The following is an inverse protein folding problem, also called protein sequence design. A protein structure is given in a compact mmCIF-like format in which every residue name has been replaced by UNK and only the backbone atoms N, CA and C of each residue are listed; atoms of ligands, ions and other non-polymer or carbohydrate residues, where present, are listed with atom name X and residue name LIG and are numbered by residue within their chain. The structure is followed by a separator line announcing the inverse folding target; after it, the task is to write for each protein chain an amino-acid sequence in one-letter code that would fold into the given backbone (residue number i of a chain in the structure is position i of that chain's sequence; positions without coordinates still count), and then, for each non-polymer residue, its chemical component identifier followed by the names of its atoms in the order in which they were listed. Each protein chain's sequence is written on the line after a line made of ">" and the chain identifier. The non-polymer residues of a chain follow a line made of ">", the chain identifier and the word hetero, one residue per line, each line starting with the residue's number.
data_IF_606103789380
#
_entry.id   IF_606103789380
#
_cell.length_a   1.000
_cell.length_b   1.000
_cell.length_c   1.000
_cell.angle_alpha   90.00
_cell.angle_beta   90.00
_cell.angle_gamma   90.00
#
_symmetry.space_group_name_H-M   'P 1'
#
loop_
_entity.id
_entity.type
_entity.pdbx_description
1 polymer ?
#
# COMPACT_ATOMS: atom_id res chain seq x y z
N UNK A 1 4.12 -15.40 -2.85
CA UNK A 1 3.59 -15.08 -3.94
C UNK A 1 2.13 -14.35 -3.39
N UNK A 2 1.22 -15.27 -2.96
CA UNK A 2 -0.27 -14.93 -2.29
C UNK A 2 -0.13 -13.99 -1.57
N UNK A 3 0.81 -14.01 -0.53
CA UNK A 3 1.12 -13.33 0.61
C UNK A 3 2.13 -12.06 0.45
N UNK A 4 2.33 -11.79 -0.72
CA UNK A 4 3.07 -10.66 -1.44
C UNK A 4 1.77 -9.35 -1.55
N UNK A 5 0.81 -9.96 -2.21
CA UNK A 5 -0.40 -9.57 -2.65
C UNK A 5 -1.39 -9.01 -1.43
N UNK A 6 -1.34 -9.60 -0.82
CA UNK A 6 -2.28 -9.65 0.60
C UNK A 6 -1.29 -8.41 1.21
N UNK A 7 -0.19 -8.73 1.54
CA UNK A 7 0.47 -7.52 2.35
C UNK A 7 0.53 -6.10 1.55
N UNK A 8 0.86 -6.61 -0.19
CA UNK A 8 0.96 -4.79 -0.40
C UNK A 8 -0.91 -4.51 -0.57
N UNK A 9 -2.03 -5.18 -0.27
CA UNK A 9 -3.39 -4.29 -0.05
C UNK A 9 -3.28 -4.18 1.23
N UNK A 10 -2.74 -4.89 2.34
CA UNK A 10 -2.85 -3.85 3.27
C UNK A 10 -2.54 -3.04 4.29
N UNK A 11 -0.98 -2.67 3.29
CA UNK A 11 -0.55 -1.42 3.14
C UNK A 11 -1.30 -0.46 2.77
N UNK A 12 -1.96 -0.84 1.01
CA UNK A 12 -2.73 0.52 0.83
C UNK A 12 -3.76 0.71 1.27
N UNK A 13 -4.50 -0.26 1.86
CA UNK A 13 -5.87 -0.06 2.77
C UNK A 13 -5.63 1.24 4.04
N UNK A 14 -4.40 0.56 5.20
CA UNK A 14 -3.58 1.02 5.94
C UNK A 14 -3.19 2.39 5.45
N UNK A 15 -2.84 2.58 4.47
CA UNK A 15 -2.01 3.88 3.91
C UNK A 15 -3.50 4.96 3.87
N UNK A 16 -4.32 4.53 2.79
CA UNK A 16 -5.61 4.89 2.36
C UNK A 16 -6.78 5.85 3.44
N UNK A 17 -6.32 4.72 4.61
CA UNK A 17 -7.05 5.33 5.83
C UNK A 17 -6.73 6.07 6.62
N UNK A 18 -5.07 6.18 6.71
CA UNK A 18 -4.32 6.85 7.47
C UNK A 18 -4.59 8.70 6.53
N UNK A 19 -4.84 8.44 5.32
CA UNK A 19 -4.38 9.57 4.48
C UNK A 19 -5.80 10.43 4.81
N UNK A 20 -7.17 9.07 4.21
CA UNK A 20 -7.93 9.73 4.94
C UNK A 20 -8.73 10.55 6.07
N UNK A 21 -8.19 10.07 6.95
CA UNK A 21 -8.29 10.76 8.30
C UNK A 21 -7.63 11.63 8.36
N UNK A 22 -6.26 12.04 7.97
CA UNK A 22 -5.33 13.43 8.11
C UNK A 22 -5.86 14.47 7.62
N UNK A 23 -6.04 14.18 5.96
CA UNK A 23 -6.59 15.13 4.92
C UNK A 23 -8.21 15.69 5.45
N UNK A 24 -9.30 14.50 5.85
CA UNK A 24 -10.38 14.88 5.43
C UNK A 24 -11.00 15.05 4.15
N UNK A 25 -10.52 14.78 3.06
CA UNK A 25 -10.69 14.87 2.16
C UNK A 25 -10.36 13.49 0.92
N UNK A 26 -10.88 12.59 0.40
CA UNK A 26 -10.75 11.90 -0.67
C UNK A 26 -10.51 12.32 -1.79
N UNK A 27 -9.55 13.07 -2.05
CA UNK A 27 -8.55 13.32 -3.20
C UNK A 27 -8.11 12.48 -3.87
N UNK A 28 -8.01 12.37 -5.35
CA UNK A 28 -7.94 11.62 -6.48
C UNK A 28 -6.20 11.48 -6.53
N UNK A 29 -5.62 12.43 -5.71
CA UNK A 29 -4.31 12.98 -5.53
C UNK A 29 -3.28 11.46 -4.60
N UNK A 30 -4.45 11.58 -3.38
CA UNK A 30 -4.26 10.74 -2.19
C UNK A 30 -4.92 9.53 -2.57
N UNK A 31 -5.45 8.64 -3.28
CA UNK A 31 -5.31 7.49 -3.45
C UNK A 31 -4.25 6.98 -4.45
N UNK A 32 -4.33 7.82 -5.67
CA UNK A 32 -2.98 7.70 -6.13
C UNK A 32 -1.67 7.18 -5.53
N UNK A 33 -1.53 8.48 -4.57
CA UNK A 33 -0.41 8.34 -3.42
C UNK A 33 -0.34 6.96 -2.75
N UNK A 34 -1.46 6.56 -1.99
CA UNK A 34 -1.42 5.40 -1.32
C UNK A 34 -1.10 3.79 -2.18
N UNK A 35 -1.92 4.08 -3.55
CA UNK A 35 -1.73 3.16 -4.26
C UNK A 35 -0.03 2.82 -4.62
N UNK A 36 0.56 4.07 -4.73
CA UNK A 36 2.47 3.85 -4.92
C UNK A 36 2.66 3.70 -3.74
N UNK A 37 2.46 3.25 -2.78
CA UNK A 37 2.91 3.09 -1.23
C UNK A 37 2.51 1.79 -1.33
N UNK A 38 1.10 1.73 -1.63
CA UNK A 38 0.96 0.01 -1.67
C UNK A 38 2.03 -1.17 -2.25
N UNK A 39 1.99 -0.55 -3.74
CA UNK A 39 2.88 -1.03 -4.49
C UNK A 39 4.30 -1.02 -4.55
N UNK A 40 4.89 -0.16 -3.40
CA UNK A 40 6.67 -0.26 -2.89
C UNK A 40 6.34 -1.20 -2.00
N UNK A 41 5.50 -0.85 -0.84
CA UNK A 41 5.38 -2.53 -0.31
C UNK A 41 5.13 -3.59 -1.03
N UNK A 42 4.30 -3.52 -1.72
CA UNK A 42 4.45 -5.16 -2.20
C UNK A 42 5.66 -5.72 -2.74
N UNK A 43 6.16 -4.73 -3.39
CA UNK A 43 7.47 -4.74 -4.34
C UNK A 43 8.89 -5.27 -3.03
N UNK A 44 8.94 -4.33 -2.03
CA UNK A 44 9.89 -5.23 -1.27
C UNK A 44 9.43 -6.45 -0.88
N UNK A 45 7.85 -6.66 -0.13
CA UNK A 45 7.58 -8.07 0.25
C UNK A 45 7.75 -9.25 -1.16
N UNK A 46 7.73 -8.84 -1.92
CA UNK A 46 8.33 -9.71 -2.91
C UNK A 46 9.65 -9.90 -3.04
N UNK A 47 10.77 -9.04 -3.38
CA UNK A 47 11.71 -9.16 -3.15
C UNK A 47 12.60 -9.83 -1.60
N UNK A 48 11.80 -9.54 -0.63
CA UNK A 48 12.01 -10.33 0.89
C UNK A 48 11.77 -11.76 0.86
N UNK A 49 10.35 -12.17 -0.07
CA UNK A 49 9.76 -13.77 -0.31
C UNK A 49 11.16 -14.24 -1.84
N UNK A 50 11.61 -13.39 -2.10
CA UNK A 50 12.87 -13.83 -3.14
C UNK A 50 13.96 -14.14 -2.60
N UNK A 51 14.28 -13.54 -1.48
CA UNK A 51 15.52 -13.60 -0.64
C UNK A 51 15.40 -15.03 0.59
N UNK A 52 14.16 -14.86 1.44
CA UNK A 52 13.79 -15.85 2.20
C UNK A 52 12.94 -17.07 1.72
#
# INVERSE_FOLDING_TARGET
>A
MVTAVIFGFAIFCGWLVFDVTKHKKLTLENVISSLVVGVVGALGWWLLDLIF
#
